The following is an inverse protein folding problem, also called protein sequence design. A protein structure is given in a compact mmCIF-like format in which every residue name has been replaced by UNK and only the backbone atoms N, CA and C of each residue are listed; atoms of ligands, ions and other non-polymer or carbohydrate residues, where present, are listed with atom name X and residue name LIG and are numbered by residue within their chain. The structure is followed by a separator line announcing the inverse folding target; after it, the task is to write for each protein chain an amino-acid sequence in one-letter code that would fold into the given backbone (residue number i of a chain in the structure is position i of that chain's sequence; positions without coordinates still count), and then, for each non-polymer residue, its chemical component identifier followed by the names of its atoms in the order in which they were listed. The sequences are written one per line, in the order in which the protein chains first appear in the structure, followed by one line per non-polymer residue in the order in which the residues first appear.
data_IF_184862867420
#
_entry.id   IF_184862867420
#
_cell.length_a   1.000
_cell.length_b   1.000
_cell.length_c   1.000
_cell.angle_alpha   90.00
_cell.angle_beta   90.00
_cell.angle_gamma   90.00
#
_symmetry.space_group_name_H-M   'P 1'
#
loop_
_entity.id
_entity.type
_entity.pdbx_description
1 polymer ?
#
# COMPACT_ATOMS: atom_id res chain seq x y z
N UNK A 1 25.85 6.06 -4.80
CA UNK A 1 23.85 5.25 -4.44
C UNK A 1 24.05 4.04 -3.76
N UNK A 2 23.31 3.72 -3.04
CA UNK A 2 23.35 2.07 -2.17
C UNK A 2 21.86 1.64 -2.28
N UNK A 3 22.12 -0.24 -2.65
CA UNK A 3 21.31 -0.86 -2.96
C UNK A 3 19.74 -0.79 -1.76
N UNK A 4 20.53 -0.76 -0.65
CA UNK A 4 19.53 -0.35 0.40
C UNK A 4 18.57 1.30 0.23
N UNK A 5 18.99 2.14 -0.13
CA UNK A 5 18.67 3.46 -0.52
C UNK A 5 17.14 3.30 -1.98
N UNK A 6 17.85 2.51 -3.00
CA UNK A 6 16.90 2.07 -3.78
C UNK A 6 15.82 1.14 -3.33
N UNK A 7 16.04 0.26 -2.01
CA UNK A 7 14.74 -0.50 -1.94
C UNK A 7 13.88 0.46 -1.15
N UNK A 8 14.20 1.37 -0.62
CA UNK A 8 13.30 1.95 0.54
C UNK A 8 12.40 3.23 -0.40
N UNK A 9 13.18 3.98 -1.94
CA UNK A 9 12.34 4.36 -2.65
C UNK A 9 11.39 3.57 -3.03
N UNK A 10 11.93 2.38 -3.77
CA UNK A 10 10.72 1.35 -4.27
C UNK A 10 9.28 1.01 -3.84
N UNK A 11 9.88 0.76 -2.46
CA UNK A 11 8.75 0.66 -1.47
C UNK A 11 7.61 1.61 -0.92
N UNK A 12 8.59 3.15 -0.69
CA UNK A 12 7.01 4.36 -1.35
C UNK A 12 6.41 4.24 -2.35
N UNK A 13 7.56 4.43 -3.87
CA UNK A 13 6.83 3.91 -4.90
C UNK A 13 5.42 3.09 -5.11
N UNK A 14 5.12 2.10 -4.43
CA UNK A 14 4.56 0.70 -4.18
C UNK A 14 3.28 1.64 -3.59
N UNK A 15 3.51 1.66 -2.10
CA UNK A 15 2.47 2.15 -1.84
C UNK A 15 1.59 3.56 -2.41
N UNK A 16 2.50 4.30 -2.85
CA UNK A 16 1.96 5.76 -3.60
C UNK A 16 1.12 4.82 -4.83
N UNK A 17 1.39 4.36 -5.19
CA UNK A 17 0.62 3.42 -6.63
C UNK A 17 -0.62 2.48 -5.98
N UNK A 18 -0.75 1.25 -5.01
CA UNK A 18 -1.49 1.37 -4.15
C UNK A 18 -2.63 2.07 -3.77
N UNK A 19 -1.76 3.12 -2.60
CA UNK A 19 -3.03 4.34 -2.50
C UNK A 19 -3.47 5.20 -3.07
N UNK A 20 -2.89 5.46 -4.06
CA UNK A 20 -3.25 6.81 -5.00
C UNK A 20 -2.64 8.07 -4.44
N UNK A 21 -2.04 7.86 -3.00
CA UNK A 21 -1.48 9.00 -2.46
C UNK A 21 -0.42 9.09 -2.55
N UNK A 22 0.61 10.47 -2.50
CA UNK A 22 2.03 10.43 -2.27
C UNK A 22 2.27 10.98 -0.82
N UNK A 23 3.98 10.33 -0.74
CA UNK A 23 4.23 10.44 0.44
C UNK A 23 4.75 11.94 0.70
N UNK A 24 4.42 12.75 -0.12
CA UNK A 24 5.25 14.09 0.42
C UNK A 24 3.77 14.78 0.02
N UNK A 25 2.45 14.49 0.09
CA UNK A 25 1.02 15.07 0.39
C UNK A 25 1.46 15.82 1.90
N UNK A 26 0.68 16.93 1.74
CA UNK A 26 0.78 17.50 3.49
C UNK A 26 0.42 16.96 4.56
N UNK A 27 -0.60 15.88 4.66
CA UNK A 27 -0.99 14.98 5.78
C UNK A 27 0.16 14.24 6.20
N UNK A 28 1.24 13.94 5.43
CA UNK A 28 2.24 12.89 5.89
C UNK A 28 3.54 13.70 6.03
N UNK A 29 3.59 14.74 6.75
CA UNK A 29 4.89 15.49 7.14
C UNK A 29 5.34 14.85 8.77
N UNK A 30 6.81 15.19 9.04
CA UNK A 30 7.09 14.97 10.77
C UNK A 30 6.60 13.63 10.98
N UNK A 31 6.61 13.44 11.68
CA UNK A 31 6.48 12.35 12.40
C UNK A 31 4.97 10.98 12.07
N UNK A 32 4.24 11.62 11.38
CA UNK A 32 3.47 11.31 10.10
C UNK A 32 3.79 10.63 9.07
N UNK A 33 4.09 9.56 8.59
CA UNK A 33 4.25 9.17 6.94
C UNK A 33 3.48 8.15 6.50
N UNK A 34 3.59 7.91 5.42
CA UNK A 34 2.77 7.44 4.25
C UNK A 34 2.69 5.50 4.64
N UNK A 35 3.76 5.24 5.09
CA UNK A 35 3.73 4.07 5.73
C UNK A 35 2.95 3.94 6.87
N UNK A 36 3.46 4.75 8.12
CA UNK A 36 2.65 4.57 9.38
C UNK A 36 0.97 4.83 9.20
N UNK A 37 0.44 5.22 8.24
CA UNK A 37 -1.29 5.71 7.82
C UNK A 37 -1.22 3.82 7.18
N UNK A 38 -0.39 3.40 6.63
CA UNK A 38 -1.15 2.31 6.24
C UNK A 38 -0.96 0.95 6.93
N UNK A 39 0.46 1.29 8.02
CA UNK A 39 0.50 -0.05 9.29
C UNK A 39 -0.86 -0.14 10.22
N UNK A 40 -1.18 0.95 10.21
CA UNK A 40 -2.14 1.50 10.95
C UNK A 40 -3.81 0.92 10.43
N UNK A 41 -3.89 0.91 9.02
CA UNK A 41 -4.94 0.05 8.69
C UNK A 41 -4.76 -1.27 8.49
N UNK A 42 -3.61 -1.54 8.42
CA UNK A 42 -3.28 -3.27 8.12
C UNK A 42 -3.75 -4.22 9.76
N UNK A 43 -4.25 -5.34 9.42
CA UNK A 43 -4.56 -6.51 8.64
C UNK A 43 -6.19 -5.88 7.82
N UNK A 44 -6.30 -5.49 9.18
CA UNK A 44 -8.47 -5.28 9.23
C UNK A 44 -8.47 -4.22 7.90
N UNK A 45 -8.29 -3.37 7.48
CA UNK A 45 -8.96 -1.78 7.44
C UNK A 45 -7.76 -1.71 5.81
N UNK A 46 -7.19 -2.45 5.63
CA UNK A 46 -6.16 -2.45 4.27
C UNK A 46 -6.96 -1.77 2.69
N UNK A 47 -8.39 -2.74 3.02
CA UNK A 47 -9.33 -2.17 2.19
C UNK A 47 -9.51 -0.79 1.50
N UNK A 48 -9.45 -0.12 2.99
CA UNK A 48 -10.01 1.38 2.99
C UNK A 48 -8.80 2.34 2.63
N UNK A 49 -7.65 2.03 2.74
CA UNK A 49 -6.52 2.58 2.43
C UNK A 49 -6.40 2.29 0.66
N UNK A 50 -6.43 1.35 0.38
CA UNK A 50 -5.95 0.79 -1.14
C UNK A 50 -7.03 1.88 -2.26
N UNK A 51 -6.40 2.46 -3.18
CA UNK A 51 -7.41 3.39 -4.17
C UNK A 51 -8.42 2.47 -5.00
N UNK A 52 -9.75 3.11 -4.74
CA UNK A 52 -10.77 2.41 -5.37
C UNK A 52 -10.40 2.04 -6.60
N UNK A 53 -9.84 3.14 -7.90
CA UNK A 53 -9.79 2.84 -9.15
C UNK A 53 -9.25 1.42 -8.93
N UNK A 54 -8.12 1.23 -8.38
CA UNK A 54 -7.34 -0.44 -8.05
C UNK A 54 -8.41 -1.62 -7.95
N UNK A 55 -9.52 -1.34 -7.06
CA UNK A 55 -10.29 -2.28 -6.60
C UNK A 55 -11.64 -2.21 -7.98
N UNK A 56 -11.65 -1.66 -8.44
CA UNK A 56 -12.76 -1.19 -10.04
C UNK A 56 -12.29 -1.51 -11.01
N UNK A 57 -11.18 -1.96 -11.43
CA UNK A 57 -10.12 -1.81 -12.99
C UNK A 57 -10.48 -3.53 -12.55
N UNK A 58 -10.70 -4.29 -12.52
CA UNK A 58 -11.18 -5.77 -12.56
C UNK A 58 -12.63 -6.06 -13.09
N UNK A 59 -12.23 -6.15 -14.46
CA UNK A 59 -13.46 -5.92 -15.65
C UNK A 59 -13.75 -7.90 -15.38
N UNK A 60 -13.85 -7.84 -14.12
CA UNK A 60 -14.25 -9.81 -14.32
C UNK A 60 -14.77 -9.82 -13.00
N UNK A 61 -16.17 -10.83 -12.74
CA UNK A 61 -17.32 -11.02 -11.87
C UNK A 61 -16.42 -10.82 -10.76
N UNK A 62 -17.39 -10.42 -10.03
CA UNK A 62 -17.35 -10.08 -8.64
C UNK A 62 -16.91 -11.35 -7.31
N UNK A 63 -17.08 -12.65 -7.61
CA UNK A 63 -16.96 -13.42 -6.58
C UNK A 63 -15.74 -14.41 -6.40
N UNK A 64 -15.23 -14.52 -7.09
CA UNK A 64 -13.73 -15.46 -7.05
C UNK A 64 -12.42 -14.98 -7.02
N UNK A 65 -12.02 -13.95 -8.16
CA UNK A 65 -10.50 -13.39 -7.99
C UNK A 65 -11.03 -12.32 -7.18
N UNK A 66 -11.77 -12.01 -6.57
CA UNK A 66 -11.86 -10.64 -5.34
C UNK A 66 -10.74 -11.05 -4.53
N UNK A 67 -11.00 -12.16 -4.00
CA UNK A 67 -10.75 -12.89 -2.70
C UNK A 67 -8.99 -12.99 -2.97
N UNK A 68 -8.46 -13.61 -3.94
CA UNK A 68 -7.04 -13.95 -4.10
C UNK A 68 -6.35 -12.69 -4.37
N UNK A 69 -7.10 -11.79 -5.24
CA UNK A 69 -6.36 -10.30 -5.63
C UNK A 69 -6.41 -9.65 -4.10
N UNK A 70 -7.04 -9.67 -2.98
CA UNK A 70 -6.97 -8.81 -2.08
C UNK A 70 -6.57 -9.37 -1.15
N UNK A 71 -5.79 -10.76 -0.71
CA UNK A 71 -4.91 -11.27 -0.22
C UNK A 71 -3.59 -11.12 -0.79
N UNK A 72 -3.01 -10.87 -1.86
CA UNK A 72 -2.35 -10.70 -3.01
C UNK A 72 -2.02 -9.08 -2.55
N UNK A 73 -2.97 -8.22 -2.37
CA UNK A 73 -2.74 -6.58 -1.90
C UNK A 73 -2.09 -7.04 -0.65
N UNK A 74 -2.55 -7.85 0.48
CA UNK A 74 -2.38 -7.73 2.03
C UNK A 74 -0.86 -8.23 1.67
N UNK A 75 -0.14 -9.37 1.42
CA UNK A 75 0.93 -9.72 1.21
C UNK A 75 1.76 -8.54 0.73
N UNK A 76 1.37 -7.72 -0.44
CA UNK A 76 2.40 -6.89 -1.12
C UNK A 76 2.37 -5.59 -0.08
N UNK A 77 1.13 -5.01 0.92
CA UNK A 77 1.31 -4.32 1.79
C UNK A 77 1.93 -4.49 3.25
N UNK A 78 1.99 -6.10 3.42
CA UNK A 78 3.15 -6.43 4.28
C UNK A 78 4.40 -6.08 3.96
N UNK A 79 4.68 -6.79 2.96
CA UNK A 79 6.44 -6.54 2.65
C UNK A 79 6.71 -5.09 2.77
N UNK A 80 5.58 -4.49 1.92
CA UNK A 80 5.87 -2.59 2.14
C UNK A 80 6.49 -1.94 3.36
N UNK A 81 5.67 -2.46 4.20
CA UNK A 81 5.43 -2.48 5.47
C UNK A 81 6.52 -3.29 6.33
N UNK A 82 6.67 -4.08 6.43
CA UNK A 82 7.26 -4.98 7.54
C UNK A 82 8.67 -5.07 7.45
N UNK A 83 9.61 -3.58 7.15
CA UNK A 83 10.84 -3.62 8.09
C UNK A 83 10.95 -2.61 9.14
N UNK A 84 9.95 -2.52 9.79
CA UNK A 84 10.45 -1.73 11.22
C UNK A 84 10.19 -2.82 12.82
N UNK A 85 10.43 -4.34 12.51
CA UNK A 85 10.51 -4.59 13.73
C UNK A 85 12.21 -4.76 13.92
#
# INVERSE_FOLDING_TARGET
VSTKAHVYSYRILLLEVFTGRKSTDEQFDGDFSLRQWVAEAFPVAISYVIDSHLLNESNTTPTERSAAMNELLVMIMEIACHVQR
#
